data_IF_488385065755
#
_entry.id   IF_488385065755
#
_cell.length_a   1.000
_cell.length_b   1.000
_cell.length_c   1.000
_cell.angle_alpha   90.00
_cell.angle_beta   90.00
_cell.angle_gamma   90.00
#
_symmetry.space_group_name_H-M   'P 1'
#
loop_
_entity.id
_entity.type
_entity.pdbx_description
1 polymer ?
#
# COMPACT_ATOMS: atom_id res chain seq x y z
N UNK A 1 26.16 28.63 48.85
CA UNK A 1 27.04 27.67 48.42
C UNK A 1 26.16 27.09 46.82
N UNK A 2 26.74 27.76 45.50
CA UNK A 2 25.96 27.95 44.58
C UNK A 2 26.83 26.74 43.46
N UNK A 3 26.02 25.29 43.04
CA UNK A 3 26.22 25.50 41.86
C UNK A 3 25.24 25.35 40.07
N UNK A 4 25.57 26.09 39.84
CA UNK A 4 24.51 26.44 38.52
C UNK A 4 25.05 25.17 37.26
N UNK A 5 24.22 23.88 36.72
CA UNK A 5 24.61 22.91 35.83
C UNK A 5 23.87 23.41 34.35
N UNK A 6 24.76 24.40 33.38
CA UNK A 6 24.48 24.69 32.29
C UNK A 6 24.53 23.31 31.53
N UNK A 7 22.92 23.54 30.38
CA UNK A 7 22.79 22.15 29.88
C UNK A 7 23.31 22.70 28.34
N UNK A 8 24.28 22.09 27.98
CA UNK A 8 24.55 22.47 26.84
C UNK A 8 24.03 22.02 25.40
N UNK A 9 23.47 22.87 24.25
CA UNK A 9 22.71 22.08 22.86
C UNK A 9 23.73 21.84 22.65
N UNK A 10 23.96 20.51 21.66
CA UNK A 10 24.56 19.85 20.87
C UNK A 10 23.74 19.97 19.21
N UNK A 11 23.43 21.26 18.61
CA UNK A 11 23.07 20.73 17.37
C UNK A 11 24.42 20.02 16.10
N UNK A 12 24.15 18.96 16.00
CA UNK A 12 25.27 18.28 14.80
C UNK A 12 24.60 18.51 13.25
N UNK A 13 25.02 19.66 12.66
CA UNK A 13 25.12 19.65 11.12
C UNK A 13 25.24 18.42 9.99
N UNK A 14 24.14 17.77 9.58
CA UNK A 14 24.80 17.80 8.28
C UNK A 14 25.50 18.31 7.19
N UNK A 15 27.05 17.96 6.86
CA UNK A 15 28.22 18.89 5.95
C UNK A 15 27.62 17.67 4.95
N UNK A 16 27.00 17.91 3.81
CA UNK A 16 26.61 17.53 2.32
C UNK A 16 27.99 18.34 1.75
N UNK A 17 29.07 17.11 1.13
CA UNK A 17 30.28 17.76 0.19
C UNK A 17 29.92 17.51 -1.19
N UNK A 18 29.76 18.28 -1.94
CA UNK A 18 29.15 18.16 -3.57
C UNK A 18 30.89 18.37 -4.06
N UNK A 19 31.20 17.01 -4.61
CA UNK A 19 32.55 17.11 -5.62
C UNK A 19 31.79 17.44 -6.65
N UNK A 20 32.11 18.20 -7.01
CA UNK A 20 31.97 19.03 -8.31
C UNK A 20 33.32 19.43 -9.48
N UNK A 21 33.41 18.50 -10.09
CA UNK A 21 34.74 18.42 -11.22
C UNK A 21 33.97 18.93 -12.85
N UNK A 22 34.24 19.78 -13.08
CA UNK A 22 34.00 20.82 -14.70
C UNK A 22 35.25 20.19 -15.05
N UNK A 23 35.06 19.47 -16.61
CA UNK A 23 35.69 19.74 -17.30
C UNK A 23 35.55 19.57 -18.89
N UNK A 24 36.17 20.34 -19.93
CA UNK A 24 35.54 20.75 -20.78
C UNK A 24 34.56 20.33 -22.07
N UNK A 25 34.43 20.88 -22.60
CA UNK A 25 33.63 20.38 -24.49
C UNK A 25 34.41 20.65 -24.82
N UNK A 26 34.66 19.56 -25.80
CA UNK A 26 35.18 19.98 -27.15
C UNK A 26 33.91 18.73 -28.26
N UNK A 27 33.98 19.72 -29.26
CA UNK A 27 33.09 19.16 -30.73
C UNK A 27 33.68 18.52 -31.05
N UNK A 28 33.38 17.49 -31.74
CA UNK A 28 33.67 16.41 -33.17
C UNK A 28 32.14 15.80 -33.67
N UNK A 29 32.04 15.86 -34.98
CA UNK A 29 31.20 15.70 -35.63
C UNK A 29 30.88 14.02 -35.43
N UNK A 30 29.69 13.59 -35.93
CA UNK A 30 28.96 12.36 -36.74
C UNK A 30 30.19 11.22 -37.03
N UNK A 31 29.68 10.16 -36.85
CA UNK A 31 30.01 9.00 -37.76
C UNK A 31 28.86 7.85 -37.24
N UNK A 32 27.85 7.79 -37.73
CA UNK A 32 26.45 7.06 -37.86
C UNK A 32 27.57 5.06 -37.85
N UNK A 33 27.31 4.49 -37.14
CA UNK A 33 27.15 3.05 -37.37
C UNK A 33 26.08 1.79 -37.15
N UNK A 34 25.15 1.72 -37.85
CA UNK A 34 24.07 1.08 -37.69
C UNK A 34 24.50 -0.76 -36.94
N UNK A 35 24.05 -1.00 -35.68
CA UNK A 35 23.26 -2.15 -35.45
C UNK A 35 22.71 -1.61 -33.78
N UNK A 36 21.34 -1.59 -34.13
CA UNK A 36 21.29 -1.75 -32.81
C UNK A 36 19.41 -2.76 -33.00
N UNK A 37 19.86 -3.70 -32.94
CA UNK A 37 18.59 -4.99 -32.12
C UNK A 37 18.17 -4.30 -31.52
N UNK A 38 16.62 -3.95 -31.77
CA UNK A 38 15.51 -3.80 -30.95
C UNK A 38 14.88 -5.06 -29.99
N UNK A 39 15.20 -5.31 -28.98
CA UNK A 39 14.44 -5.91 -27.61
C UNK A 39 13.53 -5.05 -27.52
N UNK A 40 12.11 -6.10 -28.16
CA UNK A 40 10.91 -5.06 -27.60
C UNK A 40 10.75 -5.82 -26.63
N UNK A 41 10.33 -5.23 -25.35
CA UNK A 41 10.35 -5.11 -23.62
C UNK A 41 8.64 -5.85 -23.84
N UNK A 42 9.14 -6.89 -23.32
CA UNK A 42 7.75 -7.98 -23.03
C UNK A 42 6.74 -7.55 -22.47
N UNK A 43 5.20 -7.39 -23.32
CA UNK A 43 4.23 -7.42 -23.01
C UNK A 43 3.53 -7.25 -21.96
N UNK A 44 3.11 -6.99 -21.05
CA UNK A 44 2.12 -7.25 -20.26
C UNK A 44 0.76 -8.12 -20.34
N UNK A 45 0.91 -9.43 -19.74
CA UNK A 45 -0.40 -10.05 -20.00
C UNK A 45 -1.54 -9.45 -19.54
N UNK A 46 -2.51 -9.20 -20.13
CA UNK A 46 -3.53 -8.92 -19.76
C UNK A 46 -4.38 -9.72 -18.84
N UNK A 47 -4.35 -9.48 -17.93
CA UNK A 47 -4.58 -10.33 -16.70
C UNK A 47 -6.40 -10.85 -17.26
N UNK A 48 -7.17 -11.81 -16.96
CA UNK A 48 -8.74 -12.15 -16.91
C UNK A 48 -9.44 -11.29 -16.37
N UNK A 49 -10.77 -11.28 -16.77
CA UNK A 49 -11.49 -10.02 -16.01
C UNK A 49 -11.54 -10.36 -14.42
N UNK A 50 -11.34 -9.61 -13.48
CA UNK A 50 -11.37 -10.10 -11.94
C UNK A 50 -12.91 -10.47 -11.49
N UNK A 51 -12.84 -11.49 -11.04
CA UNK A 51 -14.15 -11.60 -10.71
C UNK A 51 -14.21 -10.53 -9.44
N UNK A 52 -15.79 -10.08 -9.44
CA UNK A 52 -16.26 -8.74 -8.73
C UNK A 52 -14.99 -8.67 -7.41
N UNK A 53 -14.10 -7.83 -7.83
CA UNK A 53 -12.53 -7.40 -6.89
C UNK A 53 -13.71 -6.02 -5.83
N UNK A 54 -13.60 -6.89 -4.92
CA UNK A 54 -13.95 -5.23 -3.73
C UNK A 54 -12.89 -4.55 -4.12
N UNK A 55 -13.01 -3.26 -4.16
CA UNK A 55 -11.79 -2.10 -3.69
C UNK A 55 -11.93 -1.33 -2.37
N UNK A 56 -11.05 -1.96 -1.80
CA UNK A 56 -10.61 -1.78 -0.62
C UNK A 56 -9.71 -0.18 -0.57
N UNK A 57 -9.82 0.27 0.05
CA UNK A 57 -8.71 2.26 -0.05
C UNK A 57 -8.16 2.16 1.57
N UNK A 58 -6.81 2.82 1.49
CA UNK A 58 -6.08 3.05 2.57
C UNK A 58 -7.02 4.58 3.10
N UNK A 59 -6.89 4.66 4.54
CA UNK A 59 -6.79 6.26 4.93
C UNK A 59 -5.48 7.16 5.46
N UNK A 60 -5.24 7.88 4.40
CA UNK A 60 -4.64 9.09 4.65
C UNK A 60 -4.78 10.18 5.59
N UNK A 61 -3.90 11.07 6.17
CA UNK A 61 -3.88 12.18 6.80
C UNK A 61 -3.54 13.23 6.39
N UNK A 62 -3.97 14.18 6.83
CA UNK A 62 -2.75 15.67 6.45
C UNK A 62 -2.63 16.11 8.02
N UNK A 63 -1.38 16.40 8.08
CA UNK A 63 -0.70 17.09 9.26
C UNK A 63 -1.68 18.26 9.44
N UNK A 64 -1.24 18.88 10.54
CA UNK A 64 -1.81 19.78 11.31
C UNK A 64 -3.32 19.78 11.17
N UNK A 65 -4.38 19.24 10.60
CA UNK A 65 -5.57 19.45 9.84
C UNK A 65 -6.60 18.53 10.90
N UNK A 66 -7.83 18.57 11.11
CA UNK A 66 -8.71 17.59 12.12
C UNK A 66 -9.04 16.46 11.11
N UNK A 67 -8.63 16.04 9.49
CA UNK A 67 -9.07 15.58 8.11
C UNK A 67 -8.08 14.41 8.38
N UNK A 68 -8.76 13.34 8.22
CA UNK A 68 -8.61 11.79 7.42
C UNK A 68 -9.31 12.06 6.27
N UNK A 69 -8.40 11.36 5.13
CA UNK A 69 -8.68 11.90 3.55
C UNK A 69 -8.98 10.03 3.03
N UNK A 70 -9.84 9.56 2.43
CA UNK A 70 -9.71 8.73 1.66
C UNK A 70 -9.53 9.00 -0.01
N UNK A 71 -8.80 8.66 -0.64
CA UNK A 71 -8.53 8.62 -1.88
C UNK A 71 -9.64 7.32 -2.81
N UNK A 72 -9.86 8.33 -3.75
CA UNK A 72 -10.47 6.92 -4.30
C UNK A 72 -10.02 7.19 -5.95
N UNK A 73 -8.89 7.84 -5.99
CA UNK A 73 -8.53 7.79 -7.55
C UNK A 73 -8.27 6.65 -7.91
N UNK A 74 -7.78 5.59 -7.74
CA UNK A 74 -7.16 4.59 -8.62
C UNK A 74 -8.48 4.01 -9.20
N UNK A 75 -9.98 4.53 -8.84
CA UNK A 75 -10.77 3.82 -9.65
C UNK A 75 -11.76 5.18 -10.23
N UNK A 76 -11.33 5.91 -10.41
CA UNK A 76 -11.73 7.57 -10.82
C UNK A 76 -10.72 8.12 -11.60
N UNK A 77 -11.31 7.88 -13.18
CA UNK A 77 -10.89 8.07 -13.79
C UNK A 77 -10.48 9.58 -14.21
N UNK A 78 -9.32 9.99 -13.81
CA UNK A 78 -8.83 11.59 -14.41
C UNK A 78 -8.22 11.50 -15.54
N UNK A 79 -8.70 11.75 -16.59
CA UNK A 79 -8.33 11.83 -17.84
C UNK A 79 -7.36 13.18 -17.95
N UNK A 80 -6.49 13.50 -18.41
CA UNK A 80 -5.68 15.15 -18.41
C UNK A 80 -5.98 15.12 -19.94
N UNK A 81 -7.16 14.67 -20.84
CA UNK A 81 -7.31 14.91 -21.75
C UNK A 81 -8.48 16.85 -21.70
N UNK A 82 -8.07 17.18 -22.25
CA UNK A 82 -9.35 18.84 -21.43
C UNK A 82 -10.25 18.84 -21.79
N UNK A 83 -10.78 17.55 -22.77
CA UNK A 83 -12.59 17.52 -23.07
C UNK A 83 -12.99 17.23 -21.80
N UNK A 84 -12.84 16.59 -20.33
CA UNK A 84 -13.25 16.49 -19.42
C UNK A 84 -13.03 17.96 -17.95
N UNK A 85 -14.15 18.92 -18.87
CA UNK A 85 -14.27 20.12 -17.97
C UNK A 85 -15.31 19.51 -16.20
N UNK A 86 -15.57 18.58 -16.23
CA UNK A 86 -16.16 18.59 -15.01
C UNK A 86 -15.26 17.57 -14.38
N UNK A 87 -14.29 17.17 -14.49
CA UNK A 87 -12.96 16.57 -13.49
C UNK A 87 -12.73 17.22 -12.54
N UNK A 88 -12.26 18.48 -12.69
CA UNK A 88 -12.23 19.62 -11.65
C UNK A 88 -12.21 20.99 -12.28
N UNK A 89 -12.63 21.98 -11.12
CA UNK A 89 -12.30 23.18 -11.66
C UNK A 89 -11.32 24.02 -12.18
N UNK A 90 -11.67 25.11 -12.93
CA UNK A 90 -10.12 25.24 -13.17
C UNK A 90 -9.29 25.88 -12.18
N UNK A 91 -8.21 25.13 -12.31
CA UNK A 91 -6.96 25.48 -11.42
C UNK A 91 -6.57 26.65 -11.30
N UNK A 92 -6.31 27.21 -12.81
CA UNK A 92 -5.09 28.37 -12.81
C UNK A 92 -6.28 29.56 -12.65
N UNK A 93 -7.73 29.68 -12.26
CA UNK A 93 -8.57 30.56 -11.83
C UNK A 93 -8.34 30.79 -10.44
N UNK A 94 -7.94 29.98 -9.72
CA UNK A 94 -7.70 29.43 -8.60
C UNK A 94 -6.76 30.13 -7.56
N UNK A 95 -6.72 30.71 -6.46
CA UNK A 95 -5.78 30.96 -5.84
C UNK A 95 -4.47 30.03 -5.39
N UNK A 96 -3.17 30.20 -5.27
CA UNK A 96 -2.33 28.45 -5.63
C UNK A 96 -2.40 27.80 -3.87
N UNK A 97 -2.88 28.56 -2.92
CA UNK A 97 -2.81 27.80 -1.64
C UNK A 97 -4.35 27.08 -1.48
N UNK A 98 -5.59 27.83 -2.07
CA UNK A 98 -6.15 27.55 -2.14
C UNK A 98 -6.82 26.24 -3.22
N UNK A 99 -6.02 26.19 -4.15
CA UNK A 99 -5.52 25.26 -5.41
C UNK A 99 -5.04 23.77 -4.85
N UNK A 100 -4.64 24.05 -3.70
CA UNK A 100 -3.83 22.73 -2.75
C UNK A 100 -4.92 21.61 -2.37
N UNK A 101 -6.12 22.36 -1.80
CA UNK A 101 -6.78 21.28 -1.27
C UNK A 101 -8.21 21.95 -1.26
N UNK A 102 -9.14 21.62 -1.83
CA UNK A 102 -10.61 22.17 -2.04
C UNK A 102 -12.28 21.37 -1.85
N UNK A 103 -12.61 21.45 -1.57
CA UNK A 103 -13.92 20.89 -1.35
C UNK A 103 -15.05 21.04 -2.96
N UNK A 104 -15.15 19.70 -3.56
CA UNK A 104 -15.84 19.21 -5.17
C UNK A 104 -17.05 20.09 -4.54
N UNK A 105 -17.70 21.20 -5.62
CA UNK A 105 -19.29 21.99 -6.06
C UNK A 105 -20.15 20.42 -6.84
N UNK A 106 -21.17 20.69 -6.56
CA UNK A 106 -22.15 19.69 -6.81
C UNK A 106 -22.02 18.98 -8.32
N UNK A 107 -21.48 19.85 -9.08
CA UNK A 107 -21.45 19.30 -10.31
C UNK A 107 -20.16 18.37 -10.63
N UNK A 108 -19.23 18.87 -9.47
CA UNK A 108 -17.75 18.25 -9.87
C UNK A 108 -18.05 16.53 -9.01
N UNK A 109 -18.92 16.74 -7.81
CA UNK A 109 -19.26 15.84 -7.08
C UNK A 109 -19.92 14.80 -7.61
N UNK A 110 -21.19 15.35 -8.37
CA UNK A 110 -21.91 14.44 -9.09
C UNK A 110 -21.18 13.50 -10.31
N UNK A 111 -20.43 14.55 -10.77
CA UNK A 111 -19.60 13.60 -12.13
C UNK A 111 -18.23 12.81 -11.14
N UNK A 112 -17.94 12.82 -10.53
CA UNK A 112 -17.09 11.84 -9.05
C UNK A 112 -17.60 10.98 -8.78
N UNK A 113 -18.78 10.92 -8.18
CA UNK A 113 -19.75 9.49 -7.44
C UNK A 113 -20.46 8.89 -8.93
N UNK A 114 -20.54 9.08 -9.94
CA UNK A 114 -21.25 8.67 -11.30
C UNK A 114 -19.73 7.45 -11.96
N UNK A 115 -18.92 8.51 -11.87
CA UNK A 115 -17.73 7.55 -12.38
C UNK A 115 -16.61 6.88 -11.52
N UNK A 116 -16.72 6.83 -10.16
CA UNK A 116 -16.97 5.63 -9.04
C UNK A 116 -17.72 4.71 -8.98
N UNK A 117 -18.72 5.27 -9.64
CA UNK A 117 -20.02 4.18 -9.87
C UNK A 117 -20.28 4.08 -8.00
N UNK A 118 -20.19 5.07 -6.86
CA UNK A 118 -21.05 5.32 -5.90
C UNK A 118 -21.72 5.89 -5.42
N UNK A 119 -23.02 5.05 -5.23
CA UNK A 119 -24.09 6.31 -4.88
C UNK A 119 -24.35 7.20 -3.36
N UNK A 120 -24.87 8.62 -3.91
CA UNK A 120 -25.41 9.49 -2.44
C UNK A 120 -25.89 8.70 -1.43
N UNK A 121 -26.41 7.51 -1.76
CA UNK A 121 -27.35 6.33 -0.96
C UNK A 121 -26.51 5.36 -0.06
N UNK A 122 -24.74 4.95 -0.31
CA UNK A 122 -23.75 4.50 -0.34
C UNK A 122 -23.51 4.92 1.16
N UNK A 123 -22.94 3.59 2.08
CA UNK A 123 -22.00 4.33 3.05
C UNK A 123 -20.51 4.20 2.50
N UNK A 124 -19.92 5.01 3.43
CA UNK A 124 -18.21 4.83 3.80
C UNK A 124 -17.97 3.95 4.81
N UNK A 125 -17.36 2.82 5.08
CA UNK A 125 -17.20 1.70 6.16
C UNK A 125 -15.67 1.49 6.60
N UNK A 126 -15.32 2.66 7.61
CA UNK A 126 -13.79 2.60 8.01
C UNK A 126 -13.47 1.32 8.71
N UNK A 127 -12.77 0.49 9.06
CA UNK A 127 -12.44 -0.50 9.50
C UNK A 127 -11.02 -0.62 10.21
N UNK A 128 -10.82 -0.55 11.22
CA UNK A 128 -9.77 -1.21 11.98
C UNK A 128 -9.49 -2.33 12.24
N UNK A 129 -9.20 -3.37 11.35
CA UNK A 129 -9.41 -4.54 11.69
C UNK A 129 -8.19 -5.26 12.65
N UNK A 130 -7.53 -4.30 13.16
CA UNK A 130 -6.67 -4.93 14.36
C UNK A 130 -6.93 -4.46 15.69
N UNK A 131 -8.05 -3.30 15.61
CA UNK A 131 -8.63 -2.87 17.17
C UNK A 131 -10.35 -3.34 16.86
N UNK A 132 -10.72 -4.42 16.03
CA UNK A 132 -12.01 -4.61 15.85
C UNK A 132 -13.39 -3.55 15.65
N UNK A 133 -12.60 -1.78 14.99
CA UNK A 133 -13.67 -0.98 15.39
C UNK A 133 -13.87 -0.53 13.66
N UNK A 134 -15.16 -0.32 13.62
CA UNK A 134 -15.76 0.09 12.58
C UNK A 134 -16.59 1.54 13.04
N UNK A 135 -16.50 2.70 11.75
CA UNK A 135 -17.27 3.56 11.42
C UNK A 135 -17.32 3.66 10.13
N UNK A 136 -18.72 4.22 10.10
CA UNK A 136 -19.75 3.82 9.10
C UNK A 136 -20.39 5.67 9.03
N UNK A 137 -20.44 6.35 7.62
CA UNK A 137 -20.55 7.46 7.47
C UNK A 137 -21.33 7.39 5.98
N UNK A 138 -22.66 7.93 5.83
CA UNK A 138 -23.85 8.04 4.90
C UNK A 138 -22.92 9.00 3.71
N UNK A 139 -22.76 8.15 2.56
CA UNK A 139 -21.76 9.35 1.48
C UNK A 139 -22.30 10.78 1.02
N UNK A 140 -23.80 10.89 1.08
CA UNK A 140 -24.05 12.13 0.97
C UNK A 140 -23.85 13.17 2.43
N UNK A 141 -23.68 12.92 3.11
CA UNK A 141 -23.24 13.15 4.09
C UNK A 141 -21.70 13.98 4.14
N UNK A 142 -21.05 13.30 3.41
CA UNK A 142 -19.26 13.16 3.22
C UNK A 142 -19.16 14.52 2.32
N UNK A 143 -18.11 15.48 2.87
CA UNK A 143 -17.55 16.73 1.81
C UNK A 143 -16.62 15.25 0.90
N UNK A 144 -16.84 15.13 -0.27
CA UNK A 144 -16.03 14.92 -1.73
C UNK A 144 -14.86 16.37 -1.54
N UNK A 145 -13.62 16.06 -1.72
CA UNK A 145 -12.54 17.01 -2.20
C UNK A 145 -11.79 16.42 -2.88
N UNK A 146 -11.23 17.40 -3.48
CA UNK A 146 -9.51 17.17 -4.30
C UNK A 146 -8.14 17.71 -3.32
N UNK A 147 -7.29 16.99 -3.40
CA UNK A 147 -6.13 17.42 -2.62
C UNK A 147 -4.88 17.28 -3.60
N UNK A 148 -3.96 17.73 -3.49
CA UNK A 148 -2.42 17.38 -4.45
C UNK A 148 -1.62 16.19 -3.96
N UNK A 149 -1.52 15.29 -4.37
CA UNK A 149 -0.40 14.19 -4.06
C UNK A 149 0.72 14.94 -3.32
N UNK A 150 1.70 14.11 -2.53
CA UNK A 150 3.06 14.69 -2.26
C UNK A 150 4.15 14.64 -3.06
N UNK A 151 4.15 14.20 -4.34
CA UNK A 151 5.05 14.36 -5.25
C UNK A 151 4.94 15.69 -5.97
N UNK A 152 3.59 16.73 -5.41
CA UNK A 152 3.65 18.09 -6.62
C UNK A 152 4.77 19.13 -5.40
N UNK A 153 5.01 19.95 -6.30
CA UNK A 153 6.11 21.00 -6.10
C UNK A 153 5.58 22.31 -5.73
N UNK A 154 6.01 23.11 -5.00
CA UNK A 154 5.06 24.80 -5.40
C UNK A 154 5.43 25.34 -6.46
N UNK A 155 6.48 24.64 -7.33
CA UNK A 155 6.64 25.50 -8.65
C UNK A 155 5.55 25.04 -9.95
N UNK A 156 5.05 24.07 -9.68
CA UNK A 156 4.12 23.02 -10.54
C UNK A 156 2.89 23.78 -10.65
N UNK A 157 2.69 25.07 -9.85
CA UNK A 157 1.35 25.67 -9.75
C UNK A 157 1.15 26.40 -11.41
N UNK A 158 0.25 26.04 -12.46
CA UNK A 158 -0.82 25.42 -11.80
C UNK A 158 -0.95 24.04 -12.24
N UNK A 159 -1.34 23.26 -11.00
CA UNK A 159 -0.95 21.98 -10.79
C UNK A 159 -1.77 21.21 -11.93
N UNK A 160 -1.31 20.37 -12.60
CA UNK A 160 -1.95 19.49 -13.25
C UNK A 160 -2.63 18.30 -12.74
N UNK A 161 -4.24 17.63 -13.50
CA UNK A 161 -5.21 17.04 -13.00
C UNK A 161 -4.63 15.93 -12.20
N UNK A 162 -3.56 15.56 -12.74
CA UNK A 162 -3.04 14.09 -12.17
C UNK A 162 -2.49 14.06 -11.70
N UNK A 163 -1.87 15.24 -10.98
CA UNK A 163 -1.54 15.14 -9.26
C UNK A 163 -2.90 15.20 -8.29
N UNK A 164 -3.97 15.20 -8.26
CA UNK A 164 -5.16 15.55 -7.41
C UNK A 164 -5.23 13.81 -6.91
N UNK A 165 -5.31 13.51 -6.03
CA UNK A 165 -6.26 12.83 -5.10
C UNK A 165 -7.59 13.09 -5.17
N UNK A 166 -8.86 12.05 -5.58
CA UNK A 166 -10.27 12.39 -5.25
C UNK A 166 -10.80 11.61 -4.60
N UNK A 167 -11.46 12.08 -3.46
CA UNK A 167 -12.21 11.11 -2.42
C UNK A 167 -12.88 12.38 -1.56
N UNK A 168 -12.83 11.30 0.06
CA UNK A 168 -13.44 11.95 1.10
C UNK A 168 -13.50 12.16 2.42
N UNK A 169 -13.36 13.82 2.58
CA UNK A 169 -13.15 14.09 4.12
C UNK A 169 -14.07 13.35 4.98
N UNK A 170 -13.20 12.91 6.16
CA UNK A 170 -13.79 12.10 7.20
C UNK A 170 -12.80 13.13 8.56
N UNK A 171 -13.72 13.63 9.46
CA UNK A 171 -13.19 14.00 10.57
C UNK A 171 -12.35 13.13 11.53
N UNK A 172 -11.52 13.23 11.94
CA UNK A 172 -10.69 12.62 12.63
C UNK A 172 -11.34 12.09 14.27
N UNK A 173 -11.97 13.45 14.68
CA UNK A 173 -12.69 13.16 16.07
C UNK A 173 -13.39 12.08 15.79
N UNK A 174 -14.20 11.92 14.76
CA UNK A 174 -15.42 10.41 13.85
C UNK A 174 -14.14 9.05 14.36
N UNK A 175 -13.22 9.22 14.13
CA UNK A 175 -12.42 7.89 14.24
C UNK A 175 -11.67 7.92 15.83
N UNK A 176 -12.72 8.31 16.41
CA UNK A 176 -12.09 8.50 18.26
C UNK A 176 -11.61 6.85 18.42
N UNK A 177 -10.80 6.22 18.59
CA UNK A 177 -10.42 4.96 19.08
C UNK A 177 -9.56 4.34 18.18
N UNK A 178 -9.56 4.68 16.98
CA UNK A 178 -8.92 3.80 16.21
C UNK A 178 -7.43 3.59 16.38
N UNK A 179 -6.31 3.14 15.63
CA UNK A 179 -4.78 3.44 15.73
C UNK A 179 -4.35 4.68 15.48
N UNK A 180 -3.01 4.82 15.50
CA UNK A 180 -2.36 5.90 15.13
C UNK A 180 -2.29 5.79 13.97
N UNK A 181 -2.38 6.87 12.91
CA UNK A 181 -1.73 7.03 11.57
C UNK A 181 -2.38 6.11 10.57
N UNK A 182 -3.39 5.70 10.65
CA UNK A 182 -4.19 4.25 10.62
C UNK A 182 -3.89 3.28 9.57
N UNK A 183 -2.80 2.76 9.98
CA UNK A 183 -1.23 1.62 9.43
C UNK A 183 -3.02 0.37 9.14
N UNK A 184 -3.52 0.22 10.16
CA UNK A 184 -4.28 -0.82 10.07
C UNK A 184 -5.81 -0.71 10.06
N UNK A 185 -5.83 0.42 9.19
CA UNK A 185 -7.41 1.07 9.01
C UNK A 185 -7.53 0.31 7.25
N UNK A 186 -8.70 -0.49 6.93
CA UNK A 186 -9.35 -0.25 5.68
C UNK A 186 -10.69 0.29 5.43
N UNK A 187 -10.85 0.73 4.25
CA UNK A 187 -12.17 1.33 4.00
C UNK A 187 -12.60 1.03 2.72
N UNK A 188 -14.26 0.74 2.53
CA UNK A 188 -14.98 0.34 1.68
C UNK A 188 -15.87 1.23 1.42
N UNK A 189 -15.79 1.80 0.11
CA UNK A 189 -17.63 2.25 -0.03
C UNK A 189 -18.46 2.13 -1.12
N UNK A 190 -19.32 1.62 -0.68
CA UNK A 190 -20.79 0.60 -1.05
C UNK A 190 -21.72 0.92 0.17
N UNK A 191 -23.29 -0.18 -0.39
CA UNK A 191 -24.57 -0.24 -0.14
C UNK A 191 -24.53 -0.91 1.05
N UNK A 192 -23.46 -1.80 1.69
CA UNK A 192 -23.70 -2.72 2.56
C UNK A 192 -22.09 -2.85 2.94
N UNK A 193 -22.17 -3.51 5.02
CA UNK A 193 -20.91 -3.57 4.70
C UNK A 193 -20.11 -4.89 5.20
N UNK A 194 -18.75 -4.76 4.20
CA UNK A 194 -18.52 -5.79 4.20
C UNK A 194 -17.28 -7.18 5.03
N UNK A 195 -17.71 -6.23 6.22
CA UNK A 195 -16.42 -6.45 6.76
C UNK A 195 -16.87 -6.99 8.23
N UNK A 196 -16.44 -7.97 8.87
CA UNK A 196 -16.92 -8.84 10.04
C UNK A 196 -16.73 -7.74 11.13
N UNK A 197 -17.12 -8.28 12.41
CA UNK A 197 -16.93 -7.59 13.88
C UNK A 197 -16.02 -8.40 14.35
N UNK A 198 -14.99 -8.96 14.05
CA UNK A 198 -13.97 -10.09 14.45
C UNK A 198 -12.45 -9.32 14.07
N UNK A 199 -11.94 -9.31 15.07
CA UNK A 199 -10.72 -8.73 14.81
C UNK A 199 -9.63 -9.80 14.03
N UNK A 200 -8.61 -9.50 13.66
CA UNK A 200 -7.72 -9.73 12.70
C UNK A 200 -6.60 -10.43 14.10
N UNK A 201 -5.66 -11.18 13.77
CA UNK A 201 -4.79 -12.07 14.70
C UNK A 201 -4.03 -11.84 13.96
N UNK A 202 -2.86 -10.75 14.99
CA UNK A 202 -1.47 -10.73 14.55
C UNK A 202 -0.67 -12.30 14.51
N UNK A 203 0.21 -12.56 13.30
CA UNK A 203 0.77 -13.72 13.20
C UNK A 203 2.42 -13.21 14.35
N UNK A 204 2.36 -14.25 15.83
CA UNK A 204 3.38 -14.17 16.35
C UNK A 204 4.10 -15.92 15.88
N UNK A 205 5.11 -15.62 15.11
CA UNK A 205 6.29 -16.41 14.59
C UNK A 205 6.55 -16.80 15.52
N UNK A 206 6.73 -18.39 15.59
CA UNK A 206 7.70 -19.25 16.45
C UNK A 206 8.70 -19.82 16.00
N UNK A 207 10.28 -19.79 15.94
CA UNK A 207 11.24 -20.61 15.30
C UNK A 207 11.25 -21.64 15.28
N UNK A 208 11.28 -22.55 14.07
CA UNK A 208 11.20 -23.92 14.12
C UNK A 208 12.71 -24.97 13.44
N UNK A 209 13.04 -25.66 13.78
CA UNK A 209 14.11 -26.97 13.01
C UNK A 209 13.33 -26.43 11.53
N UNK A 210 14.67 -26.74 10.54
CA UNK A 210 14.37 -26.38 8.69
C UNK A 210 13.74 -27.95 8.33
N UNK A 211 13.60 -28.75 8.94
CA UNK A 211 13.19 -30.53 8.89
C UNK A 211 11.54 -30.49 9.33
N UNK A 212 11.41 -29.05 9.76
CA UNK A 212 9.88 -29.26 10.15
C UNK A 212 9.36 -28.61 9.42
N UNK A 213 9.74 -27.62 8.16
CA UNK A 213 9.37 -26.88 7.50
C UNK A 213 8.65 -27.84 6.29
N UNK A 214 7.55 -27.16 5.73
CA UNK A 214 7.03 -28.92 4.67
C UNK A 214 7.88 -29.14 3.26
N UNK A 215 7.78 -30.02 3.16
CA UNK A 215 8.59 -30.32 1.62
C UNK A 215 7.73 -30.01 0.24
N UNK A 216 7.22 -29.05 0.14
CA UNK A 216 6.95 -28.73 -0.89
C UNK A 216 7.90 -28.04 -2.02
N UNK A 217 8.38 -28.45 -3.51
CA UNK A 217 8.85 -28.12 -4.60
C UNK A 217 8.15 -26.89 -5.15
N UNK A 218 9.58 -25.87 -4.95
CA UNK A 218 9.14 -24.46 -5.45
C UNK A 218 8.94 -24.10 -6.47
N UNK A 219 7.97 -23.32 -6.85
CA UNK A 219 7.45 -23.17 -8.44
C UNK A 219 8.83 -22.74 -9.49
N UNK A 220 8.64 -22.92 -10.84
CA UNK A 220 10.07 -22.45 -11.89
C UNK A 220 10.76 -20.84 -11.47
N UNK A 221 9.65 -20.04 -11.66
CA UNK A 221 9.63 -18.62 -11.31
C UNK A 221 10.29 -18.22 -10.46
N UNK A 222 9.47 -19.15 -9.42
CA UNK A 222 10.49 -18.54 -7.74
C UNK A 222 11.67 -18.83 -7.39
N UNK A 223 12.19 -20.27 -7.82
CA UNK A 223 13.38 -20.65 -8.01
C UNK A 223 14.23 -20.07 -8.90
N UNK A 224 13.56 -19.10 -9.90
CA UNK A 224 14.71 -18.17 -10.79
C UNK A 224 14.71 -17.37 -9.69
N UNK A 225 14.10 -16.55 -9.03
CA UNK A 225 13.86 -15.69 -8.12
C UNK A 225 15.56 -15.53 -7.38
N UNK A 226 15.17 -17.15 -7.03
CA UNK A 226 15.86 -17.39 -5.43
C UNK A 226 17.22 -17.87 -5.87
N UNK A 227 17.59 -17.82 -6.90
CA UNK A 227 18.80 -18.21 -7.76
C UNK A 227 20.61 -18.25 -6.74
N UNK A 228 20.34 -17.50 -6.64
CA UNK A 228 21.64 -16.50 -5.54
C UNK A 228 21.67 -16.23 -4.26
N UNK A 229 20.71 -17.48 -3.46
CA UNK A 229 20.50 -17.27 -2.11
C UNK A 229 20.53 -18.95 -1.41
N UNK A 230 20.55 -18.36 -0.07
CA UNK A 230 20.59 -19.44 0.72
C UNK A 230 19.19 -19.93 1.54
N UNK A 231 18.95 -20.98 2.07
CA UNK A 231 17.73 -20.88 2.92
C UNK A 231 18.31 -20.78 4.68
N UNK A 232 17.69 -19.83 5.02
CA UNK A 232 17.87 -19.07 6.58
C UNK A 232 17.06 -19.86 7.13
N UNK A 233 16.45 -19.17 8.31
CA UNK A 233 15.65 -19.38 9.65
C UNK A 233 13.76 -19.94 8.99
N UNK A 234 13.30 -21.04 9.79
CA UNK A 234 12.11 -21.42 9.47
C UNK A 234 10.89 -21.07 10.76
N UNK A 235 10.01 -20.55 10.68
CA UNK A 235 9.02 -20.07 11.62
C UNK A 235 7.83 -20.76 11.05
N UNK A 236 7.08 -21.27 12.19
CA UNK A 236 5.46 -21.28 11.93
C UNK A 236 4.81 -20.94 13.31
N UNK A 237 3.50 -20.52 12.83
CA UNK A 237 2.60 -20.26 13.46
C UNK A 237 1.44 -21.06 13.19
N UNK A 238 0.51 -21.21 14.18
CA UNK A 238 -0.70 -21.97 14.46
C UNK A 238 -1.75 -21.34 14.77
N UNK A 239 -3.05 -21.58 13.96
CA UNK A 239 -4.77 -21.33 14.61
C UNK A 239 -5.62 -22.60 14.66
N UNK A 240 -6.64 -22.23 14.58
CA UNK A 240 -7.32 -23.80 15.21
C UNK A 240 -7.93 -24.31 13.83
N UNK A 241 -7.94 -23.56 12.90
CA UNK A 241 -8.19 -24.13 11.25
C UNK A 241 -6.86 -24.89 10.28
N UNK A 242 -5.93 -23.73 10.23
CA UNK A 242 -4.69 -23.54 9.76
C UNK A 242 -2.91 -23.90 10.84
N UNK A 243 -2.18 -23.94 9.39
CA UNK A 243 -0.39 -24.07 10.16
C UNK A 243 -0.18 -23.39 9.01
N UNK A 244 0.49 -22.02 9.73
CA UNK A 244 1.43 -21.80 8.48
C UNK A 244 2.71 -21.73 8.72
N UNK A 245 3.81 -21.72 7.82
CA UNK A 245 5.44 -21.65 7.58
C UNK A 245 5.63 -20.84 6.94
N UNK A 246 7.19 -20.39 7.29
CA UNK A 246 7.51 -19.53 6.92
C UNK A 246 9.40 -19.72 6.78
N UNK A 247 9.79 -19.53 5.09
CA UNK A 247 11.03 -19.49 5.40
C UNK A 247 11.54 -18.62 4.71
N UNK A 248 13.03 -18.17 5.18
CA UNK A 248 14.15 -17.23 5.01
C UNK A 248 14.64 -17.55 3.81
N UNK A 249 14.94 -16.82 2.76
CA UNK A 249 16.40 -16.55 1.97
C UNK A 249 17.18 -15.83 2.14
N UNK A 250 18.50 -15.90 2.16
CA UNK A 250 19.12 -14.98 2.36
C UNK A 250 20.16 -14.87 0.97
N UNK A 251 20.62 -13.31 0.74
CA UNK A 251 21.39 -13.56 -0.33
C UNK A 251 22.96 -13.81 0.64
N UNK A 252 24.07 -13.16 -0.61
CA UNK A 252 25.68 -13.41 -0.17
C UNK A 252 25.59 -12.68 1.37
N UNK A 253 24.81 -11.66 1.50
CA UNK A 253 25.60 -10.60 2.24
C UNK A 253 24.47 -11.19 3.61
N UNK A 254 24.14 -12.12 3.43
CA UNK A 254 23.68 -12.71 4.56
C UNK A 254 22.14 -11.75 5.17
N UNK A 255 21.48 -11.01 4.08
CA UNK A 255 20.56 -10.04 4.68
C UNK A 255 19.16 -10.65 3.70
N UNK A 256 18.22 -10.22 4.37
CA UNK A 256 17.01 -11.72 4.25
C UNK A 256 16.29 -10.58 2.60
N UNK A 257 16.54 -11.48 1.37
CA UNK A 257 16.19 -11.43 0.29
C UNK A 257 14.45 -11.75 -0.08
N UNK A 258 14.30 -12.88 0.47
CA UNK A 258 12.80 -13.18 0.13
C UNK A 258 12.42 -13.72 1.28
N UNK A 259 11.05 -13.86 1.26
CA UNK A 259 10.14 -15.43 2.40
C UNK A 259 9.27 -15.80 1.59
N UNK A 260 9.45 -17.22 1.62
CA UNK A 260 8.46 -18.10 1.03
C UNK A 260 7.48 -18.41 2.29
N UNK A 261 6.44 -18.04 1.82
CA UNK A 261 4.85 -18.84 3.11
C UNK A 261 4.14 -19.68 2.60
N UNK A 262 3.95 -21.03 3.59
CA UNK A 262 3.07 -21.74 3.14
C UNK A 262 2.28 -21.61 4.20
N UNK A 263 0.75 -22.35 3.62
CA UNK A 263 -0.57 -22.05 4.63
C UNK A 263 -0.80 -23.66 4.81
N UNK A 264 -1.33 -24.34 5.30
CA UNK A 264 -1.62 -25.92 5.10
C UNK A 264 -3.02 -25.73 6.11
N UNK A 265 -3.95 -26.14 5.38
CA UNK A 265 -5.16 -26.74 6.05
C UNK A 265 -5.20 -28.19 7.34
N UNK A 266 -6.53 -28.38 7.60
CA UNK A 266 -6.50 -29.47 8.89
C UNK A 266 -5.87 -30.65 8.11
N UNK A 267 -5.86 -30.80 6.83
CA UNK A 267 -5.76 -32.18 5.87
C UNK A 267 -4.32 -32.11 6.04
N UNK A 268 -3.23 -30.97 6.60
CA UNK A 268 -2.15 -30.83 5.64
C UNK A 268 -2.02 -30.42 4.09
N UNK A 269 -2.58 -30.27 3.53
CA UNK A 269 -2.69 -30.06 2.15
C UNK A 269 -2.45 -28.22 2.20
N UNK A 270 -1.79 -27.89 0.97
CA UNK A 270 -0.80 -26.96 1.03
C UNK A 270 -2.01 -25.70 -0.17
N UNK A 271 -2.11 -24.82 1.15
CA UNK A 271 -3.95 -24.37 0.70
C UNK A 271 -3.22 -23.23 -0.15
N UNK A 272 -2.04 -21.98 0.48
CA UNK A 272 -1.52 -20.56 0.04
C UNK A 272 -0.01 -21.14 -0.31
N UNK A 273 0.89 -21.13 -1.09
CA UNK A 273 1.99 -20.89 -1.58
C UNK A 273 2.56 -19.30 -2.07
N UNK A 274 2.97 -17.98 -1.16
CA UNK A 274 3.42 -17.14 -1.86
C UNK A 274 5.09 -16.89 -1.55
N UNK A 275 5.86 -16.10 -2.59
CA UNK A 275 7.08 -15.58 -2.27
C UNK A 275 6.92 -14.36 -2.02
N UNK A 276 7.60 -13.64 -1.02
CA UNK A 276 7.42 -12.47 -0.82
C UNK A 276 8.98 -12.33 -0.71
N UNK A 277 9.50 -11.39 -2.33
CA UNK A 277 11.23 -11.05 -2.71
C UNK A 277 11.33 -9.40 -2.55
N UNK A 278 12.85 -9.32 -2.09
CA UNK A 278 13.07 -7.84 -2.85
C UNK A 278 12.75 -7.54 -4.36
N UNK A 279 12.59 -6.54 -4.72
CA UNK A 279 12.73 -6.03 -6.12
C UNK A 279 12.82 -4.61 -6.01
N UNK A 280 12.61 -3.33 -7.13
CA UNK A 280 12.60 -2.35 -7.07
C UNK A 280 11.16 -1.93 -6.08
N UNK A 281 11.57 -0.85 -5.20
CA UNK A 281 10.56 -0.68 -4.26
C UNK A 281 10.00 -1.75 -3.36
N UNK A 282 10.07 -2.58 -3.39
CA UNK A 282 9.61 -4.05 -2.92
C UNK A 282 10.65 -4.31 -1.66
N UNK A 283 10.36 -4.72 -0.66
CA UNK A 283 11.24 -5.51 0.54
C UNK A 283 10.35 -6.50 1.59
N UNK A 284 10.80 -7.56 1.72
CA UNK A 284 9.98 -8.70 2.34
C UNK A 284 9.72 -7.66 3.94
N UNK A 285 8.77 -7.66 4.64
CA UNK A 285 7.95 -6.80 5.64
C UNK A 285 8.93 -7.40 7.31
N UNK A 286 9.34 -6.95 7.94
CA UNK A 286 9.85 -7.62 9.02
C UNK A 286 8.87 -8.51 10.37
N UNK A 287 9.20 -9.75 10.58
CA UNK A 287 8.22 -10.34 11.53
C UNK A 287 8.11 -9.80 12.25
N UNK A 288 6.72 -9.99 12.94
CA UNK A 288 5.83 -9.40 13.80
C UNK A 288 7.10 -9.04 15.11
N UNK A 289 6.91 -8.39 16.70
CA UNK A 289 7.98 -8.51 17.40
C UNK A 289 9.32 -8.21 16.98
N UNK A 290 9.59 -8.48 15.52
CA UNK A 290 11.09 -8.29 15.44
C UNK A 290 11.60 -6.54 15.79
N UNK A 291 10.51 -5.79 15.49
CA UNK A 291 11.28 -4.22 15.97
C UNK A 291 10.48 -3.56 17.10
N UNK A 292 10.22 -4.94 17.88
CA UNK A 292 9.68 -4.04 19.35
C UNK A 292 8.42 -4.82 19.96
N UNK A 293 8.33 -4.42 21.02
CA UNK A 293 6.83 -5.14 21.49
C UNK A 293 5.89 -3.97 21.00
N UNK A 294 4.57 -5.32 20.33
CA UNK A 294 3.30 -4.64 19.89
C UNK A 294 3.21 -3.78 18.49
N UNK A 295 4.27 -4.11 17.96
CA UNK A 295 4.43 -3.43 16.41
C UNK A 295 4.14 -4.75 15.27
N UNK A 296 2.71 -5.27 14.88
CA UNK A 296 2.12 -6.20 14.39
C UNK A 296 1.64 -5.62 12.47
N UNK A 297 2.72 -5.96 11.92
CA UNK A 297 2.66 -6.14 9.95
C UNK A 297 1.66 -7.07 9.54
N UNK A 298 1.79 -7.95 10.20
CA UNK A 298 1.57 -9.35 9.41
C UNK A 298 0.31 -9.66 10.57
N UNK A 299 -0.84 -10.43 9.39
CA UNK A 299 -2.55 -10.52 10.13
C UNK A 299 -3.13 -11.35 9.51
N UNK A 300 -3.70 -12.63 9.92
CA UNK A 300 -4.57 -13.18 9.41
C UNK A 300 -5.60 -13.73 9.91
N UNK A 301 -7.18 -14.38 9.51
CA UNK A 301 -8.49 -14.30 10.07
C UNK A 301 -9.64 -13.96 9.38
N UNK A 302 -10.91 -13.47 9.51
CA UNK A 302 -11.87 -13.52 8.74
C UNK A 302 -12.04 -12.26 8.73
N UNK A 303 -11.60 -11.79 7.78
CA UNK A 303 -11.92 -10.02 7.59
C UNK A 303 -13.24 -9.61 6.93
N UNK A 304 -13.78 -10.33 5.78
CA UNK A 304 -15.10 -10.40 5.12
C UNK A 304 -16.04 -11.33 5.69
N UNK A 305 -17.32 -10.94 5.35
CA UNK A 305 -18.58 -11.48 5.45
C UNK A 305 -18.48 -12.08 4.14
N UNK A 306 -18.86 -13.58 4.54
CA UNK A 306 -19.03 -14.66 3.30
C UNK A 306 -17.46 -15.05 2.59
N UNK A 307 -16.68 -14.36 3.09
CA UNK A 307 -15.77 -14.99 2.31
C UNK A 307 -14.69 -15.89 3.26
N UNK A 308 -13.89 -16.34 2.72
CA UNK A 308 -12.86 -17.23 3.47
C UNK A 308 -11.74 -16.54 4.57
N UNK A 309 -10.74 -17.08 5.71
CA UNK A 309 -10.18 -15.69 6.31
C UNK A 309 -9.14 -15.80 5.42
N UNK A 310 -8.67 -14.33 5.76
CA UNK A 310 -7.26 -13.95 4.67
C UNK A 310 -5.50 -14.24 5.58
N UNK A 311 -4.44 -13.75 5.04
CA UNK A 311 -3.30 -13.80 5.33
C UNK A 311 -2.45 -12.53 4.68
N UNK A 312 -1.88 -11.66 5.24
CA UNK A 312 -1.11 -10.59 4.79
C UNK A 312 -0.15 -9.63 5.43
N UNK A 313 0.49 -8.54 5.16
CA UNK A 313 1.42 -8.04 5.86
C UNK A 313 3.13 -8.41 5.25
N UNK A 314 3.12 -8.93 4.41
CA UNK A 314 4.68 -9.96 4.27
C UNK A 314 5.72 -9.32 3.55
N UNK A 315 5.02 -8.00 2.87
CA UNK A 315 6.37 -7.00 2.12
C UNK A 315 5.79 -5.75 2.47
N UNK A 316 6.57 -4.86 1.77
CA UNK A 316 6.59 -3.23 1.79
C UNK A 316 6.75 -3.17 0.74
N UNK A 317 5.70 -1.89 0.42
CA UNK A 317 5.55 -1.53 -1.11
C UNK A 317 6.22 -0.12 -0.94
N UNK A 318 7.16 0.60 -1.60
CA UNK A 318 7.40 1.96 -2.04
C UNK A 318 6.69 2.12 -3.58
N UNK A 319 6.66 0.87 -4.33
CA UNK A 319 5.47 0.77 -5.72
C UNK A 319 5.27 -0.03 -5.58
N UNK A 320 4.13 0.28 -6.08
CA UNK A 320 3.41 -1.09 -6.31
C UNK A 320 2.28 -0.64 -4.99
N UNK A 321 1.05 -1.10 -4.45
CA UNK A 321 -0.03 -1.54 -3.96
C UNK A 321 -0.53 -2.69 -2.77
N UNK A 322 -0.26 -2.97 -1.44
CA UNK A 322 -0.65 -4.02 -0.56
C UNK A 322 -1.27 -4.98 -1.20
N UNK A 323 -1.60 -6.01 -0.90
CA UNK A 323 -2.26 -7.34 -1.61
C UNK A 323 -3.21 -8.22 0.21
N UNK A 324 -4.12 -8.89 0.06
CA UNK A 324 -4.76 -8.94 1.02
C UNK A 324 -4.82 -10.60 0.13
N UNK A 325 -3.66 -12.21 0.40
CA UNK A 325 -4.50 -13.14 0.21
C UNK A 325 -5.77 -13.78 0.95
N UNK A 326 -6.74 -14.17 0.17
CA UNK A 326 -7.61 -15.12 0.36
C UNK A 326 -6.92 -16.45 1.27
N UNK A 327 -7.34 -17.45 2.01
CA UNK A 327 -6.61 -18.39 2.31
C UNK A 327 -7.68 -19.59 1.91
N UNK A 328 -7.79 -20.01 0.88
CA UNK A 328 -8.70 -21.11 -0.18
C UNK A 328 -7.94 -21.54 -1.76
N UNK A 329 -8.28 -22.26 -2.12
CA UNK A 329 -7.98 -22.74 -3.20
C UNK A 329 -7.39 -22.02 -4.30
N UNK A 330 -8.74 -20.61 -4.38
CA UNK A 330 -7.95 -20.11 -5.37
C UNK A 330 -7.18 -19.19 -5.54
N UNK A 331 -6.24 -18.86 -4.31
CA UNK A 331 -5.18 -18.36 -4.32
C UNK A 331 -5.17 -16.95 -4.52
N UNK A 332 -7.00 -16.24 -4.08
CA UNK A 332 -7.09 -14.64 -4.99
C UNK A 332 -6.63 -13.81 -4.03
N UNK A 333 -5.88 -12.46 -4.47
CA UNK A 333 -5.66 -11.69 -3.72
C UNK A 333 -6.46 -10.39 -4.13
N UNK A 334 -6.60 -9.86 -3.24
CA UNK A 334 -7.65 -8.36 -2.88
C UNK A 334 -6.60 -7.48 -2.71
N UNK A 335 -6.10 -6.49 -4.42
CA UNK A 335 -5.20 -5.70 -3.84
C UNK A 335 -5.99 -4.11 -3.38
N UNK A 336 -5.16 -3.85 -2.31
CA UNK A 336 -5.57 -2.45 -1.78
C UNK A 336 -5.36 -1.11 -2.94
N UNK A 337 -6.37 -0.06 -2.95
CA UNK A 337 -6.52 0.49 -3.80
C UNK A 337 -5.60 1.91 -2.62
N UNK A 338 -4.29 2.29 -3.43
CA UNK A 338 -3.52 2.82 -2.27
C UNK A 338 -3.23 4.54 -3.31
N UNK A 339 -3.53 4.47 -4.55
CA UNK A 339 -3.27 5.60 -5.06
C UNK A 339 -1.64 5.64 -5.41
N UNK A 340 -1.40 4.52 -5.90
CA UNK A 340 0.17 5.09 -6.20
C UNK A 340 0.27 5.60 -7.41
N UNK A 341 1.16 6.47 -7.41
CA UNK A 341 1.07 7.18 -8.63
C UNK A 341 2.87 7.44 -9.11
N UNK A 342 3.60 6.46 -8.36
CA UNK A 342 4.95 6.73 -8.85
C UNK A 342 5.55 6.30 -9.74
#
# INVERSE_FOLDING_TARGET
MNLKISVLLGASFFLLLSCNKKEQTKHNKHHLDKTATTENDTTETEEAPRKESINLFTLTYKDSSDVAFVSLSDIYPLNDTASDTLALPNIEKMEKQASKYFTLEKKYRNRFLSKTNISETDSLFVYDYAKNKLASFAIKNLKAAAWINGYSSEEDWPYPRYYYMIGFEISKQSLNGFGDYYSDVIVYAGKENPFTKEALKPIVWKKIAGKEYPSKPMKAGDRAILKNTVSGNTYSYKTESYQYFLQDYLDSNKIIYARRLLVTNSNKDIIIEKLYSQSEGTSPAPLNGENGDNSFDQYTGKLFKNKPPVVFGFQYESFGCPAISIIDKSNEDIYIQCDNRH
#
